data_IF_166802977991
#
_entry.id   IF_166802977991
#
_cell.length_a   1.000
_cell.length_b   1.000
_cell.length_c   1.000
_cell.angle_alpha   90.00
_cell.angle_beta   90.00
_cell.angle_gamma   90.00
#
_symmetry.space_group_name_H-M   'P 1'
#
loop_
_entity.id
_entity.type
_entity.pdbx_description
1 polymer ?
#
# COMPACT_ATOMS: atom_id res chain seq x y z
N UNK A 1 20.11 6.60 1.53
CA UNK A 1 19.67 6.43 0.48
C UNK A 1 18.85 5.15 0.05
N UNK A 2 17.80 4.97 -0.44
CA UNK A 2 17.00 3.87 -0.99
C UNK A 2 17.90 3.20 -2.02
N UNK A 3 17.50 1.71 -1.98
CA UNK A 3 18.08 0.88 -3.13
C UNK A 3 16.78 0.29 -3.70
N UNK A 4 17.28 0.54 -5.38
CA UNK A 4 16.02 -0.20 -5.94
C UNK A 4 15.91 -2.00 -5.79
N UNK A 5 14.60 -2.60 -5.70
CA UNK A 5 14.92 -3.92 -6.10
C UNK A 5 14.25 -4.05 -7.10
N UNK A 6 14.62 -4.85 -8.22
CA UNK A 6 14.15 -5.98 -9.69
C UNK A 6 13.50 -6.62 -8.94
N UNK A 7 12.10 -6.84 -9.61
CA UNK A 7 10.94 -7.46 -9.25
C UNK A 7 10.71 -8.34 -10.89
N UNK A 8 10.28 -9.25 -11.06
CA UNK A 8 9.69 -9.71 -12.16
C UNK A 8 8.54 -8.71 -13.13
N UNK A 9 7.68 -8.48 -12.08
CA UNK A 9 6.45 -7.25 -12.51
C UNK A 9 6.87 -6.00 -12.36
N UNK A 10 8.31 -5.66 -12.23
CA UNK A 10 8.68 -4.52 -11.79
C UNK A 10 10.01 -3.46 -11.25
N UNK A 11 9.55 -2.68 -10.21
CA UNK A 11 10.80 -2.78 -9.38
C UNK A 11 10.04 -1.79 -8.01
N UNK A 12 10.67 -2.33 -6.81
CA UNK A 12 10.38 -1.70 -5.58
C UNK A 12 11.44 -1.21 -5.09
N UNK A 13 10.90 0.09 -3.93
CA UNK A 13 12.32 0.70 -3.48
C UNK A 13 11.50 0.59 -1.37
N UNK A 14 12.26 -0.16 -0.80
CA UNK A 14 11.87 0.13 0.51
C UNK A 14 11.85 1.41 1.42
N UNK A 15 11.13 1.97 1.74
CA UNK A 15 10.99 2.91 1.93
C UNK A 15 11.70 3.30 3.81
N UNK A 16 10.50 2.56 4.57
CA UNK A 16 10.47 2.19 6.31
C UNK A 16 10.55 0.82 5.89
N UNK A 17 11.30 0.15 6.49
CA UNK A 17 11.52 -1.31 7.22
C UNK A 17 11.88 -1.06 8.55
N UNK A 18 10.38 -1.65 9.37
CA UNK A 18 10.49 -1.58 10.69
C UNK A 18 9.49 -2.99 11.09
N UNK A 19 9.59 -3.37 12.08
CA UNK A 19 8.78 -5.04 12.68
C UNK A 19 7.13 -4.47 12.51
N UNK A 20 6.71 -3.15 12.74
CA UNK A 20 5.45 -2.89 12.67
C UNK A 20 4.66 -2.12 11.62
N UNK A 21 6.03 -2.18 11.11
CA UNK A 21 5.44 -1.09 9.32
C UNK A 21 6.37 -1.57 8.60
N UNK A 22 5.67 -1.49 7.15
CA UNK A 22 6.96 -1.29 6.50
C UNK A 22 6.13 -0.39 4.66
N UNK A 23 6.34 0.25 4.22
CA UNK A 23 6.19 0.92 3.24
C UNK A 23 7.22 0.73 2.35
N UNK A 24 6.50 0.90 1.01
CA UNK A 24 7.24 0.46 -0.11
C UNK A 24 6.82 1.16 -1.38
N UNK A 25 7.68 2.19 -2.48
CA UNK A 25 7.54 2.71 -3.58
C UNK A 25 7.35 1.40 -4.61
N UNK A 26 5.98 1.48 -5.47
CA UNK A 26 6.34 0.39 -5.99
C UNK A 26 5.98 0.68 -7.61
N UNK A 27 6.61 -0.06 -8.96
CA UNK A 27 6.40 0.35 -10.18
C UNK A 27 6.25 -0.45 -10.45
N UNK A 28 5.11 -0.82 -10.97
CA UNK A 28 4.33 -2.50 -11.84
C UNK A 28 4.13 -2.17 -12.93
N UNK A 29 4.98 -2.54 -13.88
CA UNK A 29 4.97 -2.49 -15.16
C UNK A 29 3.62 -3.30 -15.72
N UNK A 30 2.89 -2.60 -16.99
CA UNK A 30 1.51 -2.75 -17.09
C UNK A 30 1.46 -4.94 -17.84
N UNK A 31 0.55 -5.62 -17.34
CA UNK A 31 0.72 -6.83 -17.36
C UNK A 31 1.35 -7.24 -16.31
N UNK A 32 2.01 -6.68 -15.13
CA UNK A 32 2.99 -6.99 -13.76
C UNK A 32 1.94 -7.84 -13.31
N UNK A 33 2.52 -8.85 -12.55
CA UNK A 33 1.22 -9.40 -11.27
C UNK A 33 2.63 -9.88 -10.18
N UNK A 34 2.02 -9.65 -8.96
CA UNK A 34 3.10 -10.36 -7.92
C UNK A 34 2.67 -12.10 -7.66
N UNK A 35 3.19 -12.17 -6.30
CA UNK A 35 2.72 -13.56 -6.01
C UNK A 35 1.06 -13.45 -5.30
N UNK A 36 0.37 -14.72 -5.44
CA UNK A 36 -0.80 -14.68 -4.74
C UNK A 36 -0.06 -14.83 -3.02
N UNK A 37 -0.48 -14.33 -2.50
CA UNK A 37 0.42 -14.82 -0.85
C UNK A 37 -0.85 -13.93 0.07
N UNK A 38 -0.36 -14.09 1.51
CA UNK A 38 -1.02 -13.61 2.85
C UNK A 38 0.26 -13.48 3.28
N UNK A 39 -0.53 -12.55 4.48
CA UNK A 39 0.39 -12.06 5.58
C UNK A 39 -0.69 -12.24 6.84
N UNK A 40 0.02 -13.09 8.32
CA UNK A 40 -0.62 -13.07 9.07
C UNK A 40 -0.91 -12.45 10.11
N UNK A 41 -0.12 -11.90 10.30
CA UNK A 41 -0.04 -10.81 11.70
C UNK A 41 0.13 -9.06 10.71
N UNK A 42 0.24 -9.35 9.62
CA UNK A 42 0.25 -7.23 9.15
C UNK A 42 -1.12 -6.95 7.80
N UNK A 43 -1.60 -5.72 8.65
CA UNK A 43 -2.63 -6.03 6.95
C UNK A 43 -1.76 -4.77 6.40
N UNK A 44 -2.43 -4.83 4.73
CA UNK A 44 -1.24 -4.59 3.82
C UNK A 44 -2.79 -3.64 2.95
N UNK A 45 -2.20 -2.28 2.95
CA UNK A 45 -2.34 -1.20 1.66
C UNK A 45 -1.99 -1.08 0.71
N UNK A 46 -2.57 -0.68 -0.31
CA UNK A 46 -2.46 -0.20 -1.62
C UNK A 46 -2.75 1.01 -2.04
N UNK A 47 -1.81 2.28 -2.58
CA UNK A 47 -2.61 3.51 -2.70
C UNK A 47 -1.99 3.80 -4.34
N UNK A 48 -2.46 3.82 -4.89
CA UNK A 48 -1.80 4.08 -6.62
C UNK A 48 -1.70 6.01 -6.26
N UNK A 49 -0.77 6.08 -6.97
CA UNK A 49 -0.34 7.74 -7.74
C UNK A 49 -0.74 7.61 -9.12
N UNK A 50 -0.37 6.54 -9.68
CA UNK A 50 -0.48 7.02 -11.54
C UNK A 50 -0.79 5.22 -11.75
N UNK A 51 -1.51 5.22 -12.86
CA UNK A 51 -1.99 4.00 -13.24
C UNK A 51 -3.23 3.03 -13.08
N UNK A 52 -3.03 2.12 -12.77
CA UNK A 52 -4.38 1.28 -12.84
C UNK A 52 -4.07 0.03 -12.13
N UNK A 53 -4.25 -0.44 -10.97
CA UNK A 53 -4.13 -1.46 -10.41
C UNK A 53 -5.05 -2.33 -9.99
N UNK A 54 -5.39 -3.56 -10.28
CA UNK A 54 -6.00 -4.62 -10.31
C UNK A 54 -5.82 -5.57 -8.75
N UNK A 55 -6.73 -5.06 -7.47
CA UNK A 55 -6.10 -5.96 -6.59
C UNK A 55 -7.17 -7.32 -6.42
N UNK A 56 -7.00 -8.28 -6.48
CA UNK A 56 -7.58 -9.30 -6.41
C UNK A 56 -7.37 -10.35 -5.05
N UNK A 57 -8.53 -10.19 -4.49
CA UNK A 57 -8.54 -10.43 -2.63
C UNK A 57 -9.71 -12.00 -2.77
N UNK A 58 -9.16 -13.28 -2.18
CA UNK A 58 -9.67 -14.52 -2.01
C UNK A 58 -10.18 -14.35 -0.72
N UNK A 59 -11.28 -14.23 -0.68
CA UNK A 59 -12.39 -13.85 0.56
C UNK A 59 -13.08 -15.04 1.32
N UNK A 60 -13.34 -15.99 0.65
CA UNK A 60 -13.44 -17.21 0.89
C UNK A 60 -13.61 -18.00 -0.16
N UNK A 61 -12.93 -19.47 0.31
CA UNK A 61 -12.54 -20.59 -1.04
C UNK A 61 -12.15 -19.91 -2.55
N UNK A 62 -13.34 -20.15 -3.16
CA UNK A 62 -13.42 -19.80 -4.65
C UNK A 62 -13.28 -18.68 -5.04
N UNK A 63 -13.93 -17.95 -3.79
CA UNK A 63 -14.58 -16.43 -4.43
C UNK A 63 -13.60 -15.21 -4.21
N UNK A 64 -13.10 -14.60 -5.53
CA UNK A 64 -11.94 -13.68 -5.99
C UNK A 64 -13.13 -12.26 -6.07
N UNK A 65 -12.51 -11.38 -5.01
CA UNK A 65 -13.05 -9.86 -5.38
C UNK A 65 -11.71 -9.33 -6.08
N UNK A 66 -12.76 -8.70 -7.27
CA UNK A 66 -11.38 -8.09 -7.88
C UNK A 66 -11.30 -6.43 -8.22
N UNK A 67 -10.47 -5.77 -7.17
CA UNK A 67 -10.94 -4.27 -7.19
C UNK A 67 -10.02 -3.53 -7.81
N UNK A 68 -10.62 -2.58 -8.75
CA UNK A 68 -9.47 -1.65 -9.49
C UNK A 68 -9.23 -0.03 -8.92
N UNK A 69 -7.55 -0.28 -8.80
CA UNK A 69 -7.20 1.25 -8.45
C UNK A 69 -6.78 2.02 -9.46
N UNK A 70 -7.60 3.26 -9.50
CA UNK A 70 -7.16 4.26 -9.96
C UNK A 70 -6.86 5.57 -8.94
N UNK A 71 -5.43 6.45 -10.14
CA UNK A 71 -5.01 7.64 -9.35
C UNK A 71 -5.63 8.05 -8.23
N UNK A 72 -5.59 8.22 -6.90
CA UNK A 72 -5.73 8.33 -5.93
C UNK A 72 -6.58 7.40 -4.82
N UNK A 73 -7.05 6.41 -5.19
CA UNK A 73 -7.72 5.31 -4.65
C UNK A 73 -6.43 4.77 -3.89
N UNK A 74 -7.55 4.09 -3.20
CA UNK A 74 -6.87 3.21 -1.74
C UNK A 74 -8.05 1.66 -1.64
N UNK A 75 -6.98 1.10 -1.50
CA UNK A 75 -7.50 -0.58 -1.04
C UNK A 75 -6.89 -0.82 0.23
N UNK A 76 -7.66 -1.81 1.26
CA UNK A 76 -6.92 -2.39 2.22
C UNK A 76 -7.38 -3.64 2.40
N UNK A 77 -6.07 -4.70 2.65
CA UNK A 77 -6.49 -6.16 2.66
C UNK A 77 -5.83 -6.66 4.15
N UNK A 78 -6.80 -7.10 5.02
CA UNK A 78 -6.91 -7.57 6.35
C UNK A 78 -6.04 -8.89 6.56
N UNK A 79 -5.23 -9.04 7.67
CA UNK A 79 -4.61 -9.81 7.55
C UNK A 79 -4.83 -11.14 7.36
N UNK A 80 -4.85 -11.73 7.19
CA UNK A 80 -4.96 -13.45 6.59
C UNK A 80 -5.61 -13.62 5.76
N UNK A 81 -5.82 -13.17 4.92
CA UNK A 81 -6.87 -12.27 3.47
C UNK A 81 -5.55 -12.93 1.91
N UNK A 82 -5.61 -14.23 1.30
CA UNK A 82 -4.72 -13.96 0.54
C UNK A 82 -5.00 -13.13 -0.56
N UNK A 83 -3.99 -12.72 -1.48
CA UNK A 83 -4.07 -11.32 -2.44
C UNK A 83 -3.23 -11.44 -3.41
N UNK A 84 -3.44 -10.76 -4.33
CA UNK A 84 -2.35 -10.09 -5.39
C UNK A 84 -2.48 -9.22 -5.93
N UNK A 85 -1.66 -8.46 -6.27
CA UNK A 85 -1.99 -7.30 -7.40
C UNK A 85 -1.68 -7.07 -9.17
N UNK A 86 -2.35 -6.92 -9.98
CA UNK A 86 -1.92 -7.03 -11.51
C UNK A 86 -2.06 -5.90 -11.79
N UNK A 87 -1.08 -4.88 -12.70
CA UNK A 87 -1.14 -3.51 -13.40
C UNK A 87 -2.08 -4.00 -14.47
N UNK A 88 -2.71 -3.25 -15.01
CA UNK A 88 -3.64 -2.86 -16.05
C UNK A 88 -2.68 -1.87 -16.85
N UNK A 89 -1.78 -0.83 -16.67
CA UNK A 89 -1.19 -0.10 -17.20
C UNK A 89 0.09 -0.14 -16.82
N UNK A 90 1.36 0.96 -16.81
CA UNK A 90 2.43 0.91 -16.14
C UNK A 90 1.95 1.98 -14.61
N UNK A 91 2.13 1.49 -13.66
CA UNK A 91 1.76 2.00 -12.33
C UNK A 91 3.07 2.33 -11.47
N UNK A 92 2.66 3.26 -10.80
CA UNK A 92 2.81 3.81 -9.53
C UNK A 92 1.85 3.87 -8.25
N UNK A 93 3.09 3.20 -7.27
CA UNK A 93 1.87 3.15 -6.23
C UNK A 93 2.81 3.35 -5.03
N UNK A 94 1.92 3.01 -3.48
CA UNK A 94 2.68 2.68 -2.17
C UNK A 94 1.87 1.49 -1.91
N UNK A 95 2.52 0.87 -1.41
CA UNK A 95 2.58 -0.06 -0.40
C UNK A 95 2.57 -0.29 0.84
N UNK A 96 2.10 -0.18 1.68
CA UNK A 96 2.13 -0.67 3.17
C UNK A 96 1.57 -1.65 3.51
N UNK A 97 2.77 -2.38 4.71
CA UNK A 97 2.01 -3.23 5.93
C UNK A 97 2.32 -2.84 7.06
N UNK A 98 1.64 -3.13 8.18
CA UNK A 98 1.41 -2.65 9.62
C UNK A 98 0.51 -3.35 10.60
N UNK A 99 1.18 -3.47 11.56
CA UNK A 99 0.17 -4.30 12.85
C UNK A 99 -0.96 -3.01 13.42
N UNK A 100 -1.96 -3.72 13.87
CA UNK A 100 -2.83 -2.60 14.48
C UNK A 100 -2.20 -2.01 15.46
N UNK A 101 -2.38 -0.54 16.03
CA UNK A 101 -2.12 0.15 17.31
C UNK A 101 -3.03 1.20 17.38
N UNK A 102 -3.02 1.59 18.64
CA UNK A 102 -4.76 2.35 19.22
C UNK A 102 -4.59 3.74 17.94
N UNK A 103 -5.66 3.99 17.66
CA UNK A 103 -5.82 5.41 16.55
C UNK A 103 -5.79 6.60 17.77
N UNK A 104 -6.01 6.23 19.18
CA UNK A 104 -5.98 7.62 19.83
C UNK A 104 -4.76 7.40 20.75
N UNK A 105 -3.61 6.88 20.57
CA UNK A 105 -2.39 7.49 20.98
C UNK A 105 -1.78 8.75 20.42
N UNK A 106 -2.21 9.49 21.01
CA UNK A 106 -2.14 10.87 21.39
C UNK A 106 -1.85 12.11 22.35
N UNK A 107 -1.20 12.36 22.71
CA UNK A 107 -1.43 13.47 23.80
C UNK A 107 -0.43 14.81 23.15
N UNK A 108 -1.61 15.81 23.43
CA UNK A 108 -1.26 17.40 22.93
C UNK A 108 -0.68 18.01 24.45
N UNK A 109 0.00 18.72 23.96
CA UNK A 109 0.25 19.89 25.28
C UNK A 109 -0.69 21.23 24.09
N UNK A 110 -0.38 21.36 23.29
CA UNK A 110 -1.44 22.71 22.72
C UNK A 110 -2.27 22.40 21.29
N UNK A 111 -2.79 23.05 20.79
CA UNK A 111 -4.02 22.90 19.54
C UNK A 111 -3.13 23.10 18.84
N UNK A 112 -2.84 22.69 17.75
CA UNK A 112 -2.63 23.49 15.95
C UNK A 112 -3.32 24.98 15.56
N UNK A 113 -2.74 25.24 14.69
CA UNK A 113 -3.08 26.40 14.31
C UNK A 113 -2.53 26.92 12.85
N UNK A 114 -3.21 28.37 12.12
CA UNK A 114 -2.44 28.78 10.69
C UNK A 114 -1.51 29.95 11.71
N UNK A 115 0.17 30.17 11.27
CA UNK A 115 0.77 31.26 11.73
C UNK A 115 0.45 31.90 10.99
N UNK A 116 0.67 33.33 11.18
CA UNK A 116 0.02 34.95 10.92
C UNK A 116 1.57 35.26 9.81
N UNK A 117 2.61 34.53 10.32
CA UNK A 117 3.72 35.14 9.74
C UNK A 117 3.66 34.64 8.31
N UNK A 118 2.93 33.51 7.83
CA UNK A 118 2.98 32.73 6.86
C UNK A 118 1.08 33.40 5.74
N UNK A 119 1.20 34.32 6.04
CA UNK A 119 -0.33 34.79 5.34
C UNK A 119 0.37 35.51 3.92
N UNK A 120 -0.11 34.63 2.89
CA UNK A 120 0.13 34.95 1.70
C UNK A 120 -0.73 36.02 1.17
#
# INVERSE_FOLDING_TARGET
MSIIEGKVWGTTIPLIQRPQIELHSIFVNAGGYCSKHCHQSKINAFYVEDGELEIHRWKDYDLVDVTVLYAEDVAIVPAGEYHMFKARRDTKALEVYWSELSLNDIERDVVGGMSQEYDL
#
